data_IF_597972642337
#
_entry.id   IF_597972642337
#
_cell.length_a   1.000
_cell.length_b   1.000
_cell.length_c   1.000
_cell.angle_alpha   90.00
_cell.angle_beta   90.00
_cell.angle_gamma   90.00
#
_symmetry.space_group_name_H-M   'P 1'
#
loop_
_entity.id
_entity.type
_entity.pdbx_description
1 polymer ?
#
# COMPACT_ATOMS: atom_id res chain seq x y z
N UNK A 1 -17.13 0.18 -7.66
CA UNK A 1 -18.69 0.61 -6.63
C UNK A 1 -20.14 0.65 -7.38
N UNK A 2 -21.04 0.08 -7.22
CA UNK A 2 -21.82 -0.11 -7.80
C UNK A 2 -23.01 1.12 -7.30
N UNK A 3 -23.44 1.68 -8.05
CA UNK A 3 -24.78 3.28 -7.70
C UNK A 3 -25.12 2.84 -6.67
N UNK A 4 -25.47 1.38 -6.01
CA UNK A 4 -26.43 1.33 -4.77
C UNK A 4 -25.45 1.33 -3.44
N UNK A 5 -24.17 1.63 -3.81
CA UNK A 5 -23.37 1.62 -2.23
C UNK A 5 -22.57 3.34 -2.22
N UNK A 6 -23.08 3.80 -1.21
CA UNK A 6 -22.19 5.00 -0.87
C UNK A 6 -20.94 4.89 -0.21
N UNK A 7 -21.28 3.32 0.70
CA UNK A 7 -20.01 3.15 1.02
C UNK A 7 -19.74 1.60 1.15
N UNK A 8 -18.88 0.64 1.91
CA UNK A 8 -19.37 -0.52 1.97
C UNK A 8 -19.55 -1.01 3.54
N UNK A 9 -20.58 -1.79 3.41
CA UNK A 9 -21.50 -2.09 4.47
C UNK A 9 -21.22 -2.62 5.55
N UNK A 10 -21.17 -2.41 6.65
CA UNK A 10 -21.17 -2.32 8.21
C UNK A 10 -21.12 -3.81 8.48
N UNK A 11 -22.37 -4.54 7.94
CA UNK A 11 -22.96 -5.66 8.35
C UNK A 11 -21.34 -6.92 6.91
N UNK A 12 -21.32 -6.30 6.25
CA UNK A 12 -19.76 -6.90 5.54
C UNK A 12 -18.70 -6.94 6.63
N UNK A 13 -18.37 -5.79 6.93
CA UNK A 13 -16.82 -6.25 7.61
C UNK A 13 -17.17 -6.84 9.49
N UNK A 14 -18.35 -6.89 9.39
CA UNK A 14 -18.33 -7.61 11.05
C UNK A 14 -18.59 -8.77 10.13
N UNK A 15 -19.34 -9.52 9.01
CA UNK A 15 -18.97 -11.06 9.14
C UNK A 15 -18.09 -11.25 8.54
N UNK A 16 -17.07 -10.60 7.73
CA UNK A 16 -15.37 -10.81 7.41
C UNK A 16 -14.65 -11.00 9.22
N UNK A 17 -14.70 -9.80 10.01
CA UNK A 17 -14.23 -10.16 10.99
C UNK A 17 -14.72 -11.53 11.60
N UNK A 18 -15.29 -11.80 11.53
CA UNK A 18 -16.45 -13.01 12.41
C UNK A 18 -16.29 -14.28 11.63
N UNK A 19 -15.37 -14.39 10.57
CA UNK A 19 -14.89 -15.85 9.96
C UNK A 19 -13.39 -15.67 9.80
N UNK A 20 -12.65 -14.49 10.94
CA UNK A 20 -11.32 -14.43 11.32
C UNK A 20 -11.20 -14.13 12.77
N UNK A 21 -11.61 -14.63 13.65
CA UNK A 21 -11.06 -14.61 14.63
C UNK A 21 -10.17 -14.25 15.48
N UNK A 22 -9.90 -13.53 16.04
CA UNK A 22 -8.27 -13.37 16.56
C UNK A 22 -7.34 -13.29 15.73
N UNK A 23 -8.01 -13.59 14.50
CA UNK A 23 -6.68 -13.08 12.76
C UNK A 23 -6.75 -11.81 12.14
N UNK A 24 -8.08 -11.42 12.36
CA UNK A 24 -8.28 -9.90 11.55
C UNK A 24 -8.80 -9.10 12.45
N UNK A 25 -8.42 -7.81 12.34
CA UNK A 25 -8.79 -7.00 13.21
C UNK A 25 -8.94 -5.50 12.44
N UNK A 26 -10.44 -4.51 12.77
CA UNK A 26 -10.11 -3.27 12.09
C UNK A 26 -9.88 -2.24 13.10
N UNK A 27 -8.66 -1.54 12.23
CA UNK A 27 -7.55 -0.37 12.71
C UNK A 27 -8.62 0.54 13.11
N UNK A 28 -9.15 0.66 13.93
CA UNK A 28 -10.10 1.87 14.32
C UNK A 28 -9.66 3.67 14.59
N UNK A 29 -8.09 3.15 14.84
CA UNK A 29 -7.45 4.64 14.43
C UNK A 29 -7.86 5.50 13.31
N UNK A 30 -7.74 4.84 12.40
CA UNK A 30 -8.06 5.26 11.16
C UNK A 30 -9.11 5.27 10.44
N UNK A 31 -10.26 4.99 10.68
CA UNK A 31 -11.59 4.14 10.22
C UNK A 31 -12.43 6.09 10.41
N UNK A 32 -12.13 6.90 11.09
CA UNK A 32 -12.87 8.38 10.71
C UNK A 32 -13.18 8.95 9.35
N UNK A 33 -14.53 8.06 9.24
CA UNK A 33 -14.76 9.47 7.31
C UNK A 33 -14.56 8.96 6.68
N UNK A 34 -13.86 7.64 6.79
CA UNK A 34 -13.49 6.41 5.28
C UNK A 34 -14.79 5.60 4.73
N UNK A 35 -15.12 6.00 3.76
CA UNK A 35 -16.41 5.40 3.42
C UNK A 35 -16.26 4.03 2.40
N UNK A 36 -14.86 4.25 1.64
CA UNK A 36 -14.95 3.13 0.66
C UNK A 36 -13.41 2.48 1.05
N UNK A 37 -12.90 3.01 2.00
CA UNK A 37 -11.38 2.13 2.05
C UNK A 37 -11.26 1.78 3.76
N UNK A 38 -11.70 0.36 4.05
CA UNK A 38 -11.90 -0.21 5.28
C UNK A 38 -9.95 -0.89 5.61
N UNK A 39 -9.43 0.08 6.44
CA UNK A 39 -8.04 -0.72 7.17
C UNK A 39 -7.99 -1.73 8.16
N UNK A 40 -7.23 -2.76 7.84
CA UNK A 40 -7.81 -3.74 8.82
C UNK A 40 -6.37 -4.33 9.36
N UNK A 41 -6.07 -4.96 10.21
CA UNK A 41 -4.97 -5.90 10.53
C UNK A 41 -5.15 -7.15 10.71
N UNK A 42 -3.94 -8.09 10.55
CA UNK A 42 -4.16 -9.64 11.04
C UNK A 42 -2.69 -10.47 10.02
N UNK A 43 -3.42 -11.69 9.91
CA UNK A 43 -3.00 -12.48 9.34
C UNK A 43 -3.87 -13.86 8.21
N UNK A 44 -4.37 -13.50 7.29
CA UNK A 44 -5.85 -13.30 6.50
C UNK A 44 -5.08 -14.40 5.07
N UNK A 45 -5.07 -15.09 4.44
CA UNK A 45 -5.23 -15.63 3.05
C UNK A 45 -6.04 -14.45 1.79
N UNK A 46 -5.36 -13.14 1.78
CA UNK A 46 -5.82 -12.39 0.64
C UNK A 46 -6.75 -13.05 -0.56
N UNK A 47 -6.20 -14.25 -1.10
CA UNK A 47 -7.14 -15.10 -2.67
C UNK A 47 -8.56 -15.43 -1.78
N UNK A 48 -8.40 -15.97 -0.35
CA UNK A 48 -9.55 -16.80 0.55
C UNK A 48 -10.77 -15.37 0.52
N UNK A 49 -10.21 -14.42 1.37
CA UNK A 49 -10.69 -13.15 1.48
C UNK A 49 -11.37 -13.21 -0.30
N UNK A 50 -10.70 -13.05 -0.92
CA UNK A 50 -11.39 -12.45 -2.15
C UNK A 50 -12.29 -13.18 -2.74
N UNK A 51 -11.79 -14.74 -3.27
CA UNK A 51 -13.34 -15.59 -3.34
C UNK A 51 -13.79 -15.25 -2.47
N UNK A 52 -14.45 -15.02 -1.09
CA UNK A 52 -15.67 -14.93 0.03
C UNK A 52 -16.02 -13.77 -0.57
N UNK A 53 -15.78 -12.73 -0.93
CA UNK A 53 -16.22 -11.25 -1.45
C UNK A 53 -17.02 -11.50 -2.54
N UNK A 54 -16.29 -12.35 -3.87
CA UNK A 54 -17.20 -12.77 -4.61
C UNK A 54 -18.39 -13.56 -4.70
N UNK A 55 -18.61 -14.41 -3.82
CA UNK A 55 -19.20 -15.26 -3.38
C UNK A 55 -20.56 -14.88 -2.59
N UNK A 56 -20.68 -13.35 -1.81
CA UNK A 56 -21.55 -12.96 -1.22
C UNK A 56 -21.65 -11.44 -1.96
N UNK A 57 -21.52 -11.68 -3.26
CA UNK A 57 -22.04 -10.29 -3.99
C UNK A 57 -20.90 -9.04 -4.12
N UNK A 58 -19.69 -9.26 -3.44
CA UNK A 58 -18.94 -8.03 -3.48
C UNK A 58 -18.18 -8.49 -3.98
N UNK A 59 -17.48 -8.52 -5.43
CA UNK A 59 -16.40 -9.31 -5.87
C UNK A 59 -15.96 -7.89 -6.80
N UNK A 60 -16.87 -6.39 -6.28
CA UNK A 60 -16.66 -5.29 -6.63
C UNK A 60 -15.48 -4.86 -5.85
N UNK A 61 -15.32 -5.11 -4.71
CA UNK A 61 -14.26 -5.22 -3.56
C UNK A 61 -12.77 -6.28 -3.57
N UNK A 62 -11.97 -5.59 -3.41
CA UNK A 62 -10.75 -7.01 -3.02
C UNK A 62 -10.16 -6.19 -1.79
N UNK A 63 -9.39 -7.41 -1.55
CA UNK A 63 -8.44 -7.45 0.09
C UNK A 63 -6.64 -6.63 -0.95
N UNK A 64 -6.41 -5.59 -0.34
CA UNK A 64 -4.90 -5.23 -0.70
C UNK A 64 -4.20 -5.38 0.53
N UNK A 65 -3.24 -6.36 0.22
CA UNK A 65 -1.92 -6.72 1.59
C UNK A 65 -1.26 -4.74 1.08
N UNK A 66 -1.18 -4.61 2.01
CA UNK A 66 -0.10 -3.03 2.01
C UNK A 66 0.90 -3.33 3.01
N UNK A 67 1.88 -4.59 3.74
CA UNK A 67 2.53 -5.18 4.54
C UNK A 67 2.59 -5.16 5.58
N UNK A 68 3.49 -5.65 6.02
CA UNK A 68 4.32 -6.29 7.61
C UNK A 68 3.91 -4.89 8.79
N UNK A 69 3.58 -5.34 10.24
CA UNK A 69 3.65 -4.28 10.78
C UNK A 69 4.20 -5.01 12.31
N UNK A 70 4.81 -3.81 12.91
CA UNK A 70 5.46 -4.78 14.14
C UNK A 70 4.98 -5.92 14.91
N UNK A 71 5.18 -6.72 15.35
CA UNK A 71 4.58 -8.06 15.56
C UNK A 71 3.94 -7.90 16.97
N UNK A 72 4.96 -7.16 17.33
CA UNK A 72 4.35 -6.25 18.74
C UNK A 72 2.83 -5.99 19.04
N UNK A 73 2.23 -5.16 17.90
CA UNK A 73 1.07 -4.97 17.77
C UNK A 73 -0.47 -5.97 17.79
N UNK A 74 0.21 -6.99 17.52
CA UNK A 74 -0.70 -7.93 17.43
C UNK A 74 0.04 -9.40 17.76
N UNK A 75 0.69 -9.57 19.01
CA UNK A 75 1.21 -10.35 19.55
C UNK A 75 0.95 -12.06 19.57
N UNK A 76 -0.22 -12.16 19.47
CA UNK A 76 -1.17 -13.33 19.76
C UNK A 76 -1.23 -13.86 18.16
N UNK A 77 -0.68 -13.61 17.17
CA UNK A 77 -0.41 -13.80 15.57
C UNK A 77 0.69 -15.42 15.93
N UNK A 78 0.33 -15.88 14.80
CA UNK A 78 1.30 -17.35 14.38
C UNK A 78 2.53 -16.43 13.77
N UNK A 79 2.36 -15.81 12.54
CA UNK A 79 3.00 -14.76 12.04
C UNK A 79 3.22 -13.54 12.01
N UNK A 80 3.96 -12.89 11.47
CA UNK A 80 4.04 -11.39 11.34
C UNK A 80 2.83 -11.08 10.80
N UNK A 81 2.01 -9.95 11.66
CA UNK A 81 0.75 -8.99 11.16
C UNK A 81 1.02 -8.45 9.87
N UNK A 82 0.30 -8.24 9.27
CA UNK A 82 0.04 -7.52 7.76
C UNK A 82 -1.34 -6.11 8.33
N UNK A 83 -0.81 -5.07 7.33
CA UNK A 83 -2.11 -4.07 7.50
C UNK A 83 -2.42 -4.63 5.77
N UNK A 84 -4.41 -4.26 5.85
CA UNK A 84 -4.80 -4.59 4.70
C UNK A 84 -5.58 -3.65 4.52
N UNK A 85 -6.23 -3.13 3.18
CA UNK A 85 -7.07 -2.35 2.85
C UNK A 85 -8.31 -3.12 1.65
N UNK A 86 -9.05 -3.37 2.61
CA UNK A 86 -10.60 -3.87 2.01
C UNK A 86 -11.51 -2.10 1.00
N UNK A 87 -10.85 -2.21 -0.02
CA UNK A 87 -11.17 -1.03 -1.38
C UNK A 87 -11.74 -1.60 -2.80
N UNK A 88 -12.56 -0.84 -3.46
CA UNK A 88 -12.81 -1.36 -5.01
C UNK A 88 -12.01 -1.59 -5.53
N UNK A 89 -12.14 -3.00 -6.21
CA UNK A 89 -11.60 -3.49 -7.49
C UNK A 89 -11.02 -2.44 -8.22
N UNK A 90 -9.29 -3.10 -8.58
CA UNK A 90 -8.89 -1.75 -9.59
C UNK A 90 -8.49 -1.00 -9.32
N UNK A 91 -8.51 -0.71 -7.73
CA UNK A 91 -7.73 0.34 -7.24
C UNK A 91 -6.45 -0.21 -6.80
N UNK A 92 -5.34 0.83 -7.26
CA UNK A 92 -3.74 0.13 -6.60
C UNK A 92 -3.46 1.72 -6.76
N UNK A 93 -2.04 1.46 -5.37
CA UNK A 93 -1.25 2.85 -5.49
C UNK A 93 -0.50 3.41 -7.09
N UNK A 94 -0.39 2.44 -7.79
CA UNK A 94 0.01 2.48 -9.42
C UNK A 94 -0.48 3.22 -10.02
N UNK A 95 -2.19 2.92 -10.42
CA UNK A 95 -3.09 2.98 -10.77
C UNK A 95 -3.50 4.39 -10.14
N UNK A 96 -3.40 4.80 -9.24
CA UNK A 96 -3.30 6.17 -8.56
C UNK A 96 -2.35 7.28 -9.62
N UNK A 97 -1.00 6.61 -8.99
CA UNK A 97 -0.09 7.73 -9.76
C UNK A 97 0.25 7.61 -11.05
N UNK A 98 -0.38 6.96 -11.91
CA UNK A 98 -0.58 6.74 -13.07
C UNK A 98 -1.64 7.90 -13.21
N UNK A 99 -2.72 7.61 -12.83
CA UNK A 99 -3.65 8.60 -13.00
C UNK A 99 -3.95 10.07 -12.92
N UNK A 100 -2.80 10.45 -11.21
CA UNK A 100 -2.37 12.16 -11.48
C UNK A 100 -1.46 12.37 -12.17
N UNK A 101 -0.55 11.57 -12.64
CA UNK A 101 0.45 12.14 -13.54
C UNK A 101 -0.02 12.41 -14.66
N UNK A 102 -0.81 11.80 -15.47
CA UNK A 102 -2.17 12.15 -16.25
C UNK A 102 -2.52 13.26 -16.45
N UNK A 103 -3.57 13.36 -15.32
CA UNK A 103 -4.26 14.48 -14.74
C UNK A 103 -3.46 15.57 -14.77
N UNK A 104 -1.96 15.71 -14.63
CA UNK A 104 -0.84 16.77 -14.40
C UNK A 104 -0.43 17.27 -15.81
N UNK A 105 -0.55 16.49 -16.63
CA UNK A 105 0.01 16.38 -17.89
C UNK A 105 1.70 16.20 -17.73
N UNK A 106 2.42 15.28 -16.92
CA UNK A 106 3.57 14.68 -15.86
C UNK A 106 3.63 13.74 -17.45
N UNK A 107 4.87 13.15 -17.73
CA UNK A 107 5.42 11.80 -17.74
C UNK A 107 5.65 11.24 -16.77
N UNK A 108 5.85 9.83 -16.78
CA UNK A 108 6.64 9.28 -15.86
C UNK A 108 8.06 9.83 -15.66
N UNK A 109 8.79 10.01 -16.40
CA UNK A 109 10.18 10.19 -16.03
C UNK A 109 10.17 11.61 -15.51
N UNK A 110 9.21 12.32 -15.48
CA UNK A 110 9.10 13.31 -14.53
C UNK A 110 8.54 13.48 -13.23
N UNK A 111 8.81 12.15 -12.82
CA UNK A 111 8.17 11.98 -11.00
C UNK A 111 8.92 10.62 -10.59
N UNK A 112 9.15 10.92 -9.14
CA UNK A 112 9.66 9.58 -8.52
C UNK A 112 8.78 9.42 -7.46
N UNK A 113 8.99 8.09 -7.46
CA UNK A 113 7.96 7.64 -6.17
C UNK A 113 8.70 6.69 -4.97
N UNK A 114 8.49 6.74 -3.59
CA UNK A 114 9.18 6.49 -2.61
C UNK A 114 8.15 5.30 -1.45
N UNK A 115 8.64 4.27 -1.63
CA UNK A 115 7.87 3.69 -0.45
C UNK A 115 8.75 2.51 0.50
N UNK A 116 7.97 1.75 0.80
CA UNK A 116 8.54 0.49 1.66
C UNK A 116 7.78 -1.33 1.93
N UNK A 117 7.05 -1.13 0.87
CA UNK A 117 6.24 -2.57 0.81
C UNK A 117 6.61 -2.21 -0.47
N UNK A 118 5.35 -4.24 -1.07
CA UNK A 118 5.51 -4.57 -2.22
C UNK A 118 4.42 -4.02 -2.82
N UNK A 119 3.26 -3.25 -1.73
CA UNK A 119 2.01 -2.54 -2.43
C UNK A 119 2.44 -1.43 -3.12
N UNK A 120 3.76 -0.60 -2.74
CA UNK A 120 4.23 0.84 -3.08
C UNK A 120 5.01 0.20 -4.58
N UNK A 121 6.01 -1.14 -4.73
CA UNK A 121 6.65 -1.33 -5.39
C UNK A 121 5.92 -1.55 -6.87
N UNK A 122 4.53 -1.63 -6.96
CA UNK A 122 3.65 -0.92 -8.33
C UNK A 122 4.14 0.08 -8.49
N UNK A 123 4.37 0.67 -7.89
CA UNK A 123 4.45 2.45 -8.46
C UNK A 123 5.81 2.63 -9.54
N UNK A 124 6.75 1.80 -9.65
CA UNK A 124 7.38 1.65 -10.28
C UNK A 124 7.44 1.92 -12.14
N UNK A 125 6.21 1.14 -11.90
CA UNK A 125 6.02 0.77 -13.79
C UNK A 125 5.34 2.67 -14.52
N UNK A 126 5.00 3.07 -13.56
CA UNK A 126 4.48 4.37 -14.01
C UNK A 126 5.11 5.70 -13.56
N UNK A 127 6.59 5.58 -13.04
CA UNK A 127 7.68 6.93 -12.64
C UNK A 127 8.68 6.18 -13.16
N UNK A 128 9.70 7.32 -13.29
CA UNK A 128 11.02 7.17 -14.09
C UNK A 128 12.12 6.91 -12.99
N UNK A 129 11.85 6.99 -11.50
CA UNK A 129 12.80 6.45 -10.49
C UNK A 129 11.85 5.95 -9.74
N UNK A 130 11.86 4.74 -8.45
CA UNK A 130 11.19 4.24 -7.80
C UNK A 130 12.42 3.88 -6.65
N UNK A 131 11.93 4.69 -5.36
CA UNK A 131 12.94 4.84 -4.01
C UNK A 131 12.31 3.66 -3.21
N UNK A 132 13.01 2.56 -2.76
CA UNK A 132 12.66 1.68 -1.23
C UNK A 132 13.72 2.27 -0.44
N UNK A 133 13.26 2.88 0.73
CA UNK A 133 13.59 3.27 2.15
C UNK A 133 14.35 1.60 2.94
N UNK A 134 15.31 1.87 3.36
CA UNK A 134 15.75 0.61 4.09
C UNK A 134 15.20 -0.45 4.27
N UNK A 135 14.09 -0.23 5.13
CA UNK A 135 13.17 -0.79 6.42
C UNK A 135 12.23 -1.54 5.22
N UNK A 136 11.98 -1.27 3.66
CA UNK A 136 11.16 -2.02 2.74
C UNK A 136 12.28 -3.52 2.59
N UNK A 137 13.54 -3.74 3.06
CA UNK A 137 14.32 -4.67 2.54
C UNK A 137 13.88 -6.12 3.94
N UNK A 138 13.36 -5.38 5.07
CA UNK A 138 12.55 -6.54 5.80
C UNK A 138 11.60 -7.38 5.38
N UNK A 139 11.22 -6.85 4.36
CA UNK A 139 9.80 -7.74 3.52
C UNK A 139 10.65 -8.82 2.51
N UNK A 140 10.64 -9.76 3.12
CA UNK A 140 10.81 -11.12 2.16
C UNK A 140 10.47 -11.02 0.49
N UNK A 141 9.35 -10.74 0.64
CA UNK A 141 8.47 -11.23 0.00
C UNK A 141 8.61 -9.81 -1.31
N UNK A 142 8.93 -8.51 -0.74
CA UNK A 142 9.39 -7.21 -1.99
C UNK A 142 10.92 -7.66 -2.66
N UNK A 143 11.74 -8.63 -1.60
CA UNK A 143 12.90 -8.46 -2.63
C UNK A 143 13.07 -9.41 -3.36
N UNK A 144 12.09 -10.90 -3.13
CA UNK A 144 11.76 -11.51 -4.79
C UNK A 144 11.44 -10.97 -6.11
N UNK A 145 11.15 -9.64 -5.53
CA UNK A 145 9.98 -9.02 -6.27
C UNK A 145 10.93 -7.78 -7.45
N UNK A 146 11.92 -7.60 -6.88
CA UNK A 146 13.25 -6.36 -7.08
C UNK A 146 13.77 -6.91 -7.97
N UNK A 147 14.11 -7.90 -8.69
CA UNK A 147 14.41 -8.42 -10.21
C UNK A 147 13.69 -8.57 -11.18
N UNK A 148 12.25 -7.78 -11.30
CA UNK A 148 11.33 -7.57 -11.88
C UNK A 148 11.67 -6.28 -12.30
N UNK A 149 12.30 -5.00 -11.89
CA UNK A 149 12.33 -4.05 -11.75
C UNK A 149 13.53 -3.12 -12.30
N UNK A 150 13.67 -2.70 -13.30
CA UNK A 150 15.09 -1.90 -13.75
C UNK A 150 15.15 -0.41 -13.24
N UNK A 151 14.25 0.24 -12.66
CA UNK A 151 14.29 1.56 -12.73
C UNK A 151 13.76 1.81 -10.76
N UNK A 152 14.54 1.04 -10.12
CA UNK A 152 14.25 1.14 -8.58
C UNK A 152 15.55 0.91 -8.05
N UNK A 153 15.97 2.07 -6.50
CA UNK A 153 17.14 2.36 -6.07
C UNK A 153 16.78 2.36 -5.02
N UNK A 154 17.21 1.43 -3.75
CA UNK A 154 17.35 0.97 -2.49
C UNK A 154 18.27 2.05 -1.78
N UNK A 155 17.65 3.04 -0.72
CA UNK A 155 18.11 4.02 -0.33
C UNK A 155 19.06 3.35 1.03
N UNK A 156 20.07 3.94 1.12
CA UNK A 156 20.76 3.43 3.29
C UNK A 156 19.79 4.32 3.78
N UNK A 157 19.49 4.74 3.66
CA UNK A 157 18.29 5.21 5.02
C UNK A 157 16.83 5.10 5.23
N UNK A 158 16.46 4.08 6.25
CA UNK A 158 15.22 4.09 7.08
C UNK A 158 14.24 5.01 7.25
N UNK A 159 12.62 4.84 6.83
CA UNK A 159 11.99 6.24 7.01
C UNK A 159 12.35 7.61 6.41
N UNK A 160 11.75 8.48 7.18
CA UNK A 160 12.37 9.54 7.06
C UNK A 160 13.91 10.19 6.41
N UNK A 161 14.64 9.09 6.88
CA UNK A 161 16.05 9.44 6.64
C UNK A 161 16.19 8.85 5.25
N UNK A 162 15.86 7.64 4.63
CA UNK A 162 15.65 7.26 3.39
C UNK A 162 14.72 8.03 2.35
N UNK A 163 13.73 8.78 2.52
CA UNK A 163 12.92 9.11 1.94
C UNK A 163 14.01 10.91 1.93
N UNK A 164 14.14 11.30 2.72
CA UNK A 164 15.47 12.66 2.48
C UNK A 164 16.43 12.53 1.61
N UNK A 165 16.62 11.45 1.63
CA UNK A 165 17.55 11.39 0.56
C UNK A 165 17.38 10.90 -0.62
N UNK A 166 15.75 10.08 -1.17
CA UNK A 166 15.73 10.07 -2.53
C UNK A 166 14.77 11.57 -2.95
N UNK A 167 14.11 12.25 -2.31
CA UNK A 167 13.77 13.94 -2.34
C UNK A 167 14.82 14.58 -2.29
N UNK A 168 16.52 14.60 -2.27
CA UNK A 168 17.50 14.98 -2.36
C UNK A 168 18.29 14.86 -3.54
N UNK A 169 17.62 13.56 -3.87
CA UNK A 169 18.60 12.78 -5.46
C UNK A 169 17.80 13.64 -6.40
N UNK A 170 16.87 14.45 -6.44
CA UNK A 170 16.21 15.31 -7.67
C UNK A 170 16.08 16.41 -7.37
N UNK A 171 16.11 17.06 -6.15
CA UNK A 171 16.23 18.35 -6.02
C UNK A 171 17.49 18.82 -6.34
N UNK A 172 17.65 19.69 -7.38
CA UNK A 172 18.81 20.73 -7.60
C UNK A 172 19.61 21.25 -6.68
N UNK A 173 20.83 21.23 -6.52
CA UNK A 173 21.82 21.94 -5.90
C UNK A 173 21.47 23.34 -5.51
N UNK A 174 20.72 23.97 -4.59
CA UNK A 174 20.59 25.69 -4.53
C UNK A 174 21.44 26.23 -4.14
N UNK A 175 22.39 26.82 -5.47
CA UNK A 175 23.56 27.95 -5.56
C UNK A 175 23.59 28.48 -4.70
N UNK A 176 24.27 28.60 -3.47
CA UNK A 176 24.63 29.42 -2.37
C UNK A 176 24.54 31.05 -2.95
N UNK A 177 23.91 31.44 -3.07
CA UNK A 177 23.96 33.07 -3.46
C UNK A 177 25.02 33.60 -3.26
N UNK A 178 26.05 34.40 -4.11
CA UNK A 178 27.21 34.89 -4.03
C UNK A 178 26.93 35.75 -3.22
N UNK A 179 27.59 35.95 -1.85
CA UNK A 179 27.38 36.93 -1.35
C UNK A 179 28.75 38.01 -1.97
#
# INVERSE_FOLDING_TARGET
MPATFDRIPDELITALLARHPGRLEAHRSWLRGREVDIMLRGNIDVAEVDAWLVAEGFGWLTMRDNGIIARATMPDLDDVPHVYHLVPDGVSKGAAVAFDLARRGLRPDQAIAIGDSASDLVMAEHVGRMHLVANALRHTDLVDLLPGYDNVVVEDGTLGAGWASAVRSVLTPVRPAAV
#
